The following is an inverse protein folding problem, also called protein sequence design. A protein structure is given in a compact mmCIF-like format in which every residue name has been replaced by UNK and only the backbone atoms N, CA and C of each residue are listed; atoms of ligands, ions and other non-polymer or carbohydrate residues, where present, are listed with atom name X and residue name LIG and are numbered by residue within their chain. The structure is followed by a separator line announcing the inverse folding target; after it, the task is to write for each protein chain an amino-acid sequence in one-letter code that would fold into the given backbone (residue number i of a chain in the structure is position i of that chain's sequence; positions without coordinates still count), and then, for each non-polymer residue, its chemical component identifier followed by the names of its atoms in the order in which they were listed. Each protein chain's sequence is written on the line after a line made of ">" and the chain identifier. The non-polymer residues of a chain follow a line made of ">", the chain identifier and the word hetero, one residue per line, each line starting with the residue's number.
data_IF_687654490147
#
_entry.id   IF_687654490147
#
_cell.length_a   1.000
_cell.length_b   1.000
_cell.length_c   1.000
_cell.angle_alpha   90.00
_cell.angle_beta   90.00
_cell.angle_gamma   90.00
#
_symmetry.space_group_name_H-M   'P 1'
#
loop_
_entity.id
_entity.type
_entity.pdbx_description
1 polymer ?
#
# COMPACT_ATOMS: atom_id res chain seq x y z
N UNK A 1 -16.03 57.60 -30.06
CA UNK A 1 -16.04 56.37 -30.40
C UNK A 1 -14.65 55.50 -30.54
N UNK A 2 -14.07 54.71 -30.02
CA UNK A 2 -12.90 53.98 -29.94
C UNK A 2 -12.07 54.46 -29.05
N UNK A 3 -12.36 53.96 -27.63
CA UNK A 3 -11.86 53.68 -26.76
C UNK A 3 -12.04 52.08 -25.41
N UNK A 4 -12.79 51.06 -26.10
CA UNK A 4 -13.39 49.85 -24.89
C UNK A 4 -12.91 49.09 -25.23
N UNK A 5 -12.34 48.96 -26.68
CA UNK A 5 -11.77 47.54 -27.22
C UNK A 5 -10.83 46.91 -26.33
N UNK A 6 -9.53 47.96 -26.20
CA UNK A 6 -7.90 47.07 -25.75
C UNK A 6 -8.13 46.69 -24.60
N UNK A 7 -8.62 46.58 -23.43
CA UNK A 7 -8.70 46.15 -22.21
C UNK A 7 -8.97 44.29 -22.21
N UNK A 8 -9.65 43.62 -23.45
CA UNK A 8 -10.63 42.27 -23.10
C UNK A 8 -8.73 41.34 -23.73
N UNK A 9 -8.19 41.40 -24.38
CA UNK A 9 -6.94 41.17 -24.30
C UNK A 9 -5.66 40.13 -23.90
N UNK A 10 -5.75 41.28 -22.93
CA UNK A 10 -4.48 41.31 -21.64
C UNK A 10 -5.12 40.11 -20.51
N UNK A 11 -6.58 40.11 -20.48
CA UNK A 11 -6.57 38.79 -19.74
C UNK A 11 -7.23 37.10 -20.12
N UNK A 12 -6.74 36.91 -21.67
CA UNK A 12 -6.67 35.46 -21.84
C UNK A 12 -5.21 35.29 -22.10
N UNK A 13 -4.17 36.18 -22.02
CA UNK A 13 -2.46 35.55 -22.10
C UNK A 13 -2.11 34.66 -21.34
N UNK A 14 -2.45 35.37 -19.76
CA UNK A 14 -2.08 35.01 -18.57
C UNK A 14 -2.56 33.09 -17.72
N UNK A 15 -3.64 32.67 -18.81
CA UNK A 15 -3.51 31.44 -18.65
C UNK A 15 -3.16 30.16 -19.58
N UNK A 16 -2.57 30.66 -21.11
CA UNK A 16 -1.78 29.85 -21.29
C UNK A 16 -0.58 29.10 -20.74
N UNK A 17 -0.87 28.96 -19.21
CA UNK A 17 0.77 27.74 -18.84
C UNK A 17 0.11 26.40 -19.55
N UNK A 18 1.12 26.34 -20.09
CA UNK A 18 0.85 24.84 -20.42
C UNK A 18 0.84 23.96 -19.75
N UNK A 19 -0.60 23.14 -19.82
CA UNK A 19 -1.06 22.40 -18.82
C UNK A 19 -0.33 21.06 -19.12
N UNK A 20 1.12 20.65 -18.59
CA UNK A 20 1.64 19.64 -18.56
C UNK A 20 0.45 18.33 -18.94
N UNK A 21 0.49 17.60 -19.76
CA UNK A 21 -0.26 16.50 -19.60
C UNK A 21 0.16 15.27 -18.56
N UNK A 22 -1.21 14.60 -18.40
CA UNK A 22 -0.84 13.40 -17.66
C UNK A 22 0.54 12.61 -17.78
N UNK A 23 0.82 12.24 -18.93
CA UNK A 23 2.02 11.57 -19.51
C UNK A 23 2.95 11.86 -18.86
N UNK A 24 3.41 13.73 -19.12
CA UNK A 24 4.56 14.09 -18.78
C UNK A 24 4.71 14.41 -17.18
N UNK A 25 3.77 14.23 -16.54
CA UNK A 25 3.79 14.46 -15.08
C UNK A 25 3.69 12.83 -14.25
N UNK A 26 3.53 12.25 -15.06
CA UNK A 26 4.04 10.79 -14.66
C UNK A 26 5.53 10.08 -15.09
N UNK A 27 5.85 10.48 -16.30
CA UNK A 27 7.80 10.72 -16.80
C UNK A 27 8.19 11.58 -15.43
N UNK A 28 7.99 12.90 -14.95
CA UNK A 28 8.61 13.70 -13.90
C UNK A 28 8.45 12.52 -12.39
N UNK A 29 7.28 12.14 -12.50
CA UNK A 29 7.50 11.04 -11.26
C UNK A 29 8.19 9.67 -11.43
N UNK A 30 8.48 9.00 -12.29
CA UNK A 30 9.21 7.97 -13.01
C UNK A 30 10.72 8.45 -12.55
N UNK A 31 11.12 9.24 -12.49
CA UNK A 31 12.70 10.44 -12.81
C UNK A 31 13.29 10.77 -11.56
N UNK A 32 11.94 11.14 -10.51
CA UNK A 32 12.29 11.94 -9.56
C UNK A 32 13.32 10.72 -8.30
N UNK A 33 14.52 11.62 -7.99
CA UNK A 33 15.13 11.22 -7.40
C UNK A 33 15.60 12.38 -6.23
N UNK A 34 16.44 11.90 -4.94
CA UNK A 34 16.37 13.04 -3.78
C UNK A 34 18.07 13.36 -4.27
N UNK A 35 18.21 14.89 -4.33
CA UNK A 35 19.17 15.52 -4.94
C UNK A 35 20.84 15.04 -3.83
N UNK A 36 21.61 14.71 -4.05
CA UNK A 36 23.06 14.80 -3.48
C UNK A 36 22.51 15.84 -2.04
N UNK A 37 22.38 16.60 -2.03
CA UNK A 37 22.34 17.91 -1.08
C UNK A 37 20.91 18.26 -0.36
N UNK A 38 20.05 17.54 -1.19
CA UNK A 38 18.64 17.68 -0.69
C UNK A 38 18.08 16.93 0.48
N UNK A 39 17.57 17.76 1.32
CA UNK A 39 16.92 16.99 2.66
C UNK A 39 15.72 15.78 2.27
N UNK A 40 15.67 15.16 3.37
CA UNK A 40 14.33 14.11 2.96
C UNK A 40 13.24 14.87 2.96
N UNK A 41 13.20 16.18 3.88
CA UNK A 41 11.86 16.59 3.64
C UNK A 41 11.67 17.39 2.62
N UNK A 42 12.36 18.03 1.78
CA UNK A 42 12.42 18.93 0.95
C UNK A 42 12.21 17.51 -0.56
N UNK A 43 12.69 16.60 -0.49
CA UNK A 43 12.09 15.76 -1.16
C UNK A 43 11.08 15.03 -1.50
N UNK A 44 10.37 14.79 -0.06
CA UNK A 44 8.77 14.02 0.00
C UNK A 44 8.35 15.77 0.17
N UNK A 45 8.35 16.85 0.01
CA UNK A 45 7.40 17.85 -0.47
C UNK A 45 7.55 18.17 -2.50
N UNK A 46 8.46 17.50 -2.54
CA UNK A 46 8.68 17.39 -3.96
C UNK A 46 7.38 16.25 -4.77
N UNK A 47 7.81 14.90 -3.71
CA UNK A 47 6.80 13.87 -4.74
C UNK A 47 5.31 14.67 -4.31
N UNK A 48 5.14 14.77 -2.71
CA UNK A 48 4.08 15.04 -2.54
C UNK A 48 3.20 16.65 -3.74
N UNK A 49 3.70 17.43 -3.99
CA UNK A 49 3.73 18.71 -4.82
C UNK A 49 3.20 17.81 -6.09
N UNK A 50 4.09 16.77 -7.00
CA UNK A 50 3.55 16.45 -8.11
C UNK A 50 2.87 15.54 -7.97
N UNK A 51 2.33 14.41 -7.06
CA UNK A 51 1.60 13.48 -6.88
C UNK A 51 0.02 14.32 -6.67
N UNK A 52 0.02 15.76 -6.31
CA UNK A 52 -1.20 16.54 -6.03
C UNK A 52 -1.79 17.16 -7.23
N UNK A 53 -0.54 17.54 -7.85
CA UNK A 53 -0.57 18.06 -9.64
C UNK A 53 -1.15 16.73 -10.77
N UNK A 54 -1.20 15.53 -10.09
CA UNK A 54 -1.44 14.31 -11.22
C UNK A 54 -2.66 14.39 -10.33
N UNK A 55 -2.87 14.20 -9.51
CA UNK A 55 -4.49 14.05 -8.81
C UNK A 55 -5.29 14.58 -8.69
N UNK A 56 -4.91 16.09 -9.31
CA UNK A 56 -5.69 17.07 -9.59
C UNK A 56 -6.25 17.07 -11.57
N UNK A 57 -5.40 15.98 -12.18
CA UNK A 57 -5.85 15.85 -13.79
C UNK A 57 -6.54 15.14 -13.43
N UNK A 58 -7.28 13.98 -12.41
CA UNK A 58 -8.33 13.18 -12.58
C UNK A 58 -9.68 14.32 -11.58
N UNK A 59 -9.66 15.62 -11.72
CA UNK A 59 -10.70 16.24 -11.21
C UNK A 59 -12.07 16.13 -12.26
N UNK A 60 -11.96 15.42 -13.37
CA UNK A 60 -12.59 15.27 -14.42
C UNK A 60 -13.23 13.92 -14.31
N UNK A 61 -12.76 13.10 -14.06
CA UNK A 61 -13.04 11.40 -14.25
C UNK A 61 -14.16 11.12 -13.26
N UNK A 62 -15.04 10.03 -13.62
CA UNK A 62 -16.07 9.08 -12.99
C UNK A 62 -14.97 8.74 -11.91
N UNK A 63 -15.89 8.96 -10.72
CA UNK A 63 -15.59 9.17 -9.03
C UNK A 63 -14.85 7.32 -9.07
N UNK A 64 -15.16 6.76 -9.50
CA UNK A 64 -14.97 5.33 -9.38
C UNK A 64 -13.32 4.92 -9.70
N UNK A 65 -13.44 5.27 -11.27
CA UNK A 65 -12.18 5.85 -11.88
C UNK A 65 -10.81 6.09 -11.49
N UNK A 66 -11.30 7.54 -11.03
CA UNK A 66 -10.48 8.56 -10.25
C UNK A 66 -9.78 7.41 -8.85
N UNK A 67 -10.76 7.20 -8.02
CA UNK A 67 -10.44 6.01 -6.86
C UNK A 67 -9.24 5.23 -7.36
N UNK A 68 -9.64 4.37 -8.07
CA UNK A 68 -8.67 3.17 -8.35
C UNK A 68 -7.27 3.86 -9.11
N UNK A 69 -7.21 4.75 -10.22
CA UNK A 69 -5.83 5.39 -10.50
C UNK A 69 -5.36 6.45 -9.72
N UNK A 70 -6.20 6.91 -8.69
CA UNK A 70 -5.34 7.66 -7.40
C UNK A 70 -4.74 6.45 -6.38
N UNK A 71 -5.41 5.40 -6.36
CA UNK A 71 -4.18 4.77 -5.54
C UNK A 71 -3.26 3.92 -5.58
N UNK A 72 -3.49 3.41 -7.37
CA UNK A 72 -2.38 3.07 -7.87
C UNK A 72 -1.59 4.39 -7.81
N UNK A 73 -1.40 5.81 -8.40
CA UNK A 73 -0.61 6.61 -8.22
C UNK A 73 0.07 7.03 -7.52
N UNK A 74 -0.35 6.92 -5.81
CA UNK A 74 0.11 6.76 -4.30
C UNK A 74 0.99 5.83 -4.19
N UNK A 75 0.40 4.56 -4.54
CA UNK A 75 1.50 3.65 -4.32
C UNK A 75 2.93 3.46 -5.41
N UNK A 76 2.53 4.13 -6.55
CA UNK A 76 3.99 4.55 -7.51
C UNK A 76 4.82 5.64 -6.28
N UNK A 77 3.93 6.45 -6.43
CA UNK A 77 4.43 7.76 -6.00
C UNK A 77 5.36 7.40 -4.30
N UNK A 78 4.95 6.16 -3.36
CA UNK A 78 5.22 5.46 -1.95
C UNK A 78 6.60 4.86 -2.59
N UNK A 79 6.63 4.14 -3.66
CA UNK A 79 7.49 3.30 -4.06
C UNK A 79 8.83 4.07 -4.28
N UNK A 80 8.62 4.99 -5.52
CA UNK A 80 9.83 5.97 -5.40
C UNK A 80 10.12 6.11 -4.93
N UNK A 81 9.86 7.25 -3.69
CA UNK A 81 9.91 7.52 -2.37
C UNK A 81 10.85 6.86 -1.39
N UNK A 82 10.43 5.54 -1.40
CA UNK A 82 11.26 4.38 -0.70
C UNK A 82 12.79 3.79 -1.29
N UNK A 83 12.86 3.91 -2.68
CA UNK A 83 13.44 3.47 -3.19
C UNK A 83 14.77 4.39 -3.90
N UNK A 84 14.25 5.98 -4.04
CA UNK A 84 15.55 6.62 -4.03
C UNK A 84 15.73 7.82 -3.32
N UNK A 85 15.18 7.66 -1.72
CA UNK A 85 15.98 8.13 -0.25
C UNK A 85 17.40 7.66 -0.59
N UNK A 86 18.15 8.25 0.14
CA UNK A 86 19.39 7.95 0.13
C UNK A 86 19.72 6.88 1.47
N UNK A 87 20.70 6.13 1.32
CA UNK A 87 20.59 4.91 2.10
C UNK A 87 21.43 5.31 3.02
N UNK A 88 22.14 6.19 2.95
CA UNK A 88 23.41 6.40 3.77
C UNK A 88 22.56 7.54 5.08
N UNK A 89 21.59 8.06 4.94
CA UNK A 89 20.37 8.10 5.98
C UNK A 89 20.07 6.61 6.48
N UNK A 90 20.17 6.51 7.07
CA UNK A 90 19.77 5.45 8.01
C UNK A 90 18.24 5.79 8.62
N UNK A 91 17.47 4.81 8.06
CA UNK A 91 15.89 5.07 8.30
C UNK A 91 15.82 5.04 10.04
N UNK A 92 16.74 5.11 11.04
CA UNK A 92 16.67 4.98 12.35
C UNK A 92 16.74 6.68 12.60
N UNK A 93 17.65 7.64 11.89
CA UNK A 93 17.49 9.01 12.41
C UNK A 93 16.03 9.62 11.82
N UNK A 94 15.45 8.85 10.57
CA UNK A 94 14.16 9.64 10.10
C UNK A 94 13.20 9.35 10.86
N UNK A 95 13.03 8.45 11.51
CA UNK A 95 12.00 8.34 12.65
C UNK A 95 11.69 8.34 14.01
N UNK A 96 12.90 9.22 14.70
CA UNK A 96 12.64 9.88 16.26
C UNK A 96 12.82 11.10 16.03
N UNK A 97 12.95 11.98 14.82
CA UNK A 97 12.52 13.05 14.86
C UNK A 97 11.43 14.34 14.60
N UNK A 98 10.32 13.63 13.92
CA UNK A 98 9.30 14.15 13.75
C UNK A 98 7.94 14.00 14.40
N UNK A 99 7.37 15.37 14.91
CA UNK A 99 6.20 15.14 15.62
C UNK A 99 5.15 14.66 14.90
N UNK A 100 4.72 14.36 13.51
CA UNK A 100 3.94 13.67 12.96
C UNK A 100 3.69 12.75 12.54
N UNK A 101 4.14 11.74 14.20
CA UNK A 101 4.43 10.25 13.95
C UNK A 101 3.50 9.72 12.70
N UNK A 102 2.41 9.95 12.78
CA UNK A 102 0.99 9.38 12.38
C UNK A 102 0.94 9.67 11.05
N UNK A 103 1.66 10.09 10.08
CA UNK A 103 1.21 10.45 9.04
C UNK A 103 2.60 9.69 7.93
N UNK A 104 3.44 10.03 8.06
CA UNK A 104 4.26 8.80 7.41
C UNK A 104 4.05 7.52 7.77
N UNK A 105 3.84 7.14 8.93
CA UNK A 105 3.36 5.38 9.71
C UNK A 105 2.30 4.94 8.84
N UNK A 106 0.81 5.82 8.80
CA UNK A 106 -0.18 5.33 8.12
C UNK A 106 -0.09 4.99 6.47
N UNK A 107 0.99 5.80 6.32
CA UNK A 107 1.57 5.63 4.56
C UNK A 107 2.44 4.07 4.82
N UNK A 108 3.31 3.73 5.67
CA UNK A 108 3.79 2.94 5.40
C UNK A 108 2.96 1.28 5.83
N UNK A 109 1.96 1.73 7.26
CA UNK A 109 1.30 0.56 7.83
C UNK A 109 0.00 0.02 6.76
N UNK A 110 -0.62 1.13 6.21
CA UNK A 110 -1.56 0.84 4.71
C UNK A 110 -1.24 0.33 4.34
N UNK A 111 0.32 0.58 3.45
CA UNK A 111 0.39 -0.32 2.12
C UNK A 111 0.65 -1.74 2.38
N UNK A 112 1.38 -1.91 3.81
CA UNK A 112 1.32 -3.42 3.95
C UNK A 112 -0.06 -4.29 4.08
N UNK A 113 -1.12 -3.79 4.45
CA UNK A 113 -2.47 -4.12 4.71
C UNK A 113 -3.28 -4.22 3.25
N UNK A 114 -2.72 -4.12 2.00
CA UNK A 114 -3.53 -3.73 0.74
C UNK A 114 -3.83 -5.50 -0.03
N UNK A 115 -2.85 -5.72 0.58
CA UNK A 115 -2.61 -7.45 -0.55
C UNK A 115 -3.40 -8.65 -0.22
N UNK A 116 -4.01 -8.56 1.65
CA UNK A 116 -4.37 -9.45 1.63
C UNK A 116 -5.88 -9.00 2.57
N UNK A 117 -7.28 -8.85 1.72
CA UNK A 117 -8.57 -9.53 2.77
C UNK A 117 -8.82 -7.53 1.93
N UNK A 118 -9.72 -7.98 0.91
CA UNK A 118 -10.93 -6.80 0.25
C UNK A 118 -11.78 -7.01 1.45
N UNK A 119 -11.98 -6.46 2.61
CA UNK A 119 -13.77 -6.57 3.24
C UNK A 119 -13.89 -4.95 3.16
N UNK A 120 -15.05 -5.06 2.80
CA UNK A 120 -15.85 -3.71 2.45
C UNK A 120 -16.46 -2.99 3.63
N UNK A 121 -15.25 -2.16 4.17
CA UNK A 121 -16.04 -1.42 4.99
C UNK A 121 -16.29 -0.39 4.78
N UNK A 122 -17.88 -0.11 4.32
CA UNK A 122 -18.62 1.27 4.30
C UNK A 122 -18.58 1.89 6.01
N UNK A 123 -18.57 2.73 6.37
CA UNK A 123 -19.09 3.63 6.95
C UNK A 123 -20.36 3.60 6.90
N UNK A 124 -21.34 3.16 7.24
CA UNK A 124 -23.05 3.55 7.31
C UNK A 124 -23.44 3.58 8.99
N UNK A 125 -23.45 4.70 9.46
CA UNK A 125 -24.58 4.57 10.64
C UNK A 125 -25.92 4.41 10.25
N UNK A 126 -26.17 3.99 11.53
CA UNK A 126 -27.73 3.44 11.93
C UNK A 126 -28.26 2.38 11.47
N UNK A 127 -28.67 1.56 12.26
CA UNK A 127 -30.04 0.53 12.32
C UNK A 127 -30.52 0.05 11.33
N UNK A 128 -29.53 -1.20 11.01
CA UNK A 128 -30.03 -2.45 10.39
C UNK A 128 -29.22 -3.79 11.60
N UNK A 129 -30.04 -3.75 12.38
CA UNK A 129 -30.00 -5.30 12.76
C UNK A 129 -30.29 -6.53 12.16
N UNK A 130 -30.32 -6.30 11.19
CA UNK A 130 -30.67 -7.28 10.37
C UNK A 130 -29.59 -8.50 10.36
N UNK A 131 -29.66 -10.03 10.77
CA UNK A 131 -29.05 -10.77 10.80
C UNK A 131 -27.86 -11.08 9.93
N UNK A 132 -26.88 -10.54 11.22
CA UNK A 132 -25.38 -10.62 11.40
C UNK A 132 -25.26 -12.24 11.24
N UNK A 133 -24.74 -13.44 10.94
CA UNK A 133 -24.12 -14.50 10.72
C UNK A 133 -23.33 -14.81 11.45
N UNK A 134 -23.05 -15.73 12.51
CA UNK A 134 -21.46 -16.13 12.63
C UNK A 134 -21.07 -17.37 11.76
N UNK A 135 -20.11 -17.74 10.94
CA UNK A 135 -19.82 -19.16 10.10
C UNK A 135 -19.05 -19.55 11.33
N UNK A 136 -18.78 -19.52 12.28
CA UNK A 136 -17.97 -20.21 13.11
C UNK A 136 -19.02 -20.64 14.38
N UNK A 137 -19.72 -20.05 15.16
CA UNK A 137 -20.33 -20.41 15.83
C UNK A 137 -21.77 -21.14 15.73
N UNK A 138 -22.41 -20.84 14.73
CA UNK A 138 -23.72 -20.58 14.03
C UNK A 138 -24.57 -20.11 14.31
N UNK A 139 -24.27 -19.17 15.54
CA UNK A 139 -25.51 -18.23 16.04
C UNK A 139 -25.57 -17.15 15.40
N UNK A 140 -26.80 -16.18 15.38
CA UNK A 140 -27.07 -14.99 14.55
C UNK A 140 -26.76 -14.07 16.11
N UNK A 141 -26.88 -12.63 15.57
CA UNK A 141 -26.46 -11.21 16.40
C UNK A 141 -24.72 -10.95 16.16
N UNK A 142 -24.19 -11.67 15.66
CA UNK A 142 -22.66 -11.14 15.63
C UNK A 142 -22.07 -11.65 14.28
N UNK A 143 -20.81 -11.08 13.73
CA UNK A 143 -19.74 -11.68 12.65
C UNK A 143 -18.74 -12.73 13.06
N UNK A 144 -17.89 -13.26 12.81
CA UNK A 144 -16.85 -14.12 12.65
C UNK A 144 -15.81 -13.59 13.61
N UNK A 145 -15.69 -12.37 13.32
CA UNK A 145 -14.77 -11.38 13.78
C UNK A 145 -15.05 -10.99 15.31
N UNK A 146 -16.35 -11.19 15.43
CA UNK A 146 -16.74 -10.62 16.98
C UNK A 146 -17.12 -12.03 18.24
N UNK A 147 -17.04 -12.91 17.51
CA UNK A 147 -17.22 -14.37 18.22
C UNK A 147 -15.87 -14.77 19.29
N UNK A 148 -17.03 -14.46 20.35
CA UNK A 148 -16.55 -14.97 21.31
C UNK A 148 -15.71 -16.37 21.60
N UNK A 149 -16.71 -17.06 20.73
CA UNK A 149 -15.77 -18.77 20.90
C UNK A 149 -14.49 -18.75 20.37
N UNK A 150 -14.56 -18.30 19.34
CA UNK A 150 -13.66 -17.46 18.30
C UNK A 150 -12.00 -17.33 19.19
N UNK A 151 -12.40 -16.43 19.75
CA UNK A 151 -11.50 -15.29 20.67
C UNK A 151 -10.66 -15.95 21.91
N UNK A 152 -11.79 -17.39 22.12
CA UNK A 152 -11.24 -18.08 23.41
C UNK A 152 -10.39 -19.13 23.08
N UNK A 153 -10.83 -19.67 21.78
CA UNK A 153 -10.16 -21.32 21.26
C UNK A 153 -8.49 -20.48 20.87
N UNK A 154 -8.48 -18.88 20.18
CA UNK A 154 -7.78 -18.31 19.81
C UNK A 154 -6.42 -18.22 20.90
N UNK A 155 -6.96 -17.71 22.36
CA UNK A 155 -6.01 -17.55 23.56
C UNK A 155 -6.17 -18.94 24.04
N UNK A 156 -6.46 -20.13 23.87
CA UNK A 156 -6.17 -21.37 24.26
C UNK A 156 -5.06 -21.98 23.71
N UNK A 157 -4.71 -21.94 22.18
CA UNK A 157 -3.53 -22.28 21.54
C UNK A 157 -2.25 -21.28 21.81
N UNK A 158 -2.44 -19.76 21.80
CA UNK A 158 -1.44 -18.57 22.50
C UNK A 158 -1.10 -19.25 23.84
N UNK A 159 -1.78 -20.05 24.95
CA UNK A 159 -0.95 -20.18 26.13
C UNK A 159 -0.44 -21.95 26.08
N UNK A 160 -0.97 -22.57 25.42
CA UNK A 160 -0.07 -23.92 24.70
C UNK A 160 1.61 -23.91 24.63
N UNK A 161 1.59 -23.16 23.44
CA UNK A 161 2.75 -22.47 22.85
C UNK A 161 3.36 -22.05 24.27
N UNK A 162 3.60 -21.35 25.21
CA UNK A 162 4.12 -20.85 26.38
C UNK A 162 4.60 -21.74 27.18
N UNK A 163 4.02 -22.99 27.04
CA UNK A 163 4.26 -24.26 28.23
C UNK A 163 5.04 -25.60 28.12
N UNK A 164 4.92 -25.53 26.78
CA UNK A 164 5.85 -26.56 25.48
C UNK A 164 7.04 -25.76 25.22
N UNK A 165 8.18 -25.09 25.68
CA UNK A 165 8.77 -24.69 25.79
C UNK A 165 10.00 -25.83 25.85
N UNK A 166 10.39 -26.71 25.09
CA UNK A 166 11.29 -27.90 25.83
C UNK A 166 12.71 -27.80 26.23
N UNK A 167 12.52 -27.70 27.94
CA UNK A 167 13.74 -28.37 28.53
C UNK A 167 14.19 -28.96 27.99
N UNK A 168 15.31 -28.46 27.42
CA UNK A 168 16.66 -29.06 26.90
C UNK A 168 17.12 -30.20 28.16
N UNK A 169 16.75 -31.50 27.73
CA UNK A 169 17.69 -32.78 28.10
C UNK A 169 17.80 -33.05 26.99
N UNK A 170 19.27 -32.69 26.56
CA UNK A 170 20.60 -33.87 26.15
C UNK A 170 19.97 -35.36 26.48
N UNK A 171 19.49 -36.13 25.69
CA UNK A 171 19.96 -37.69 25.79
C UNK A 171 20.59 -37.60 24.21
N UNK A 172 21.51 -37.82 23.53
CA UNK A 172 22.04 -38.82 22.48
C UNK A 172 21.04 -40.01 21.87
N UNK A 173 20.85 -39.29 20.75
CA UNK A 173 20.02 -40.77 19.94
C UNK A 173 20.53 -40.72 18.51
N UNK A 174 21.28 -41.03 17.91
CA UNK A 174 21.59 -40.99 16.69
C UNK A 174 19.96 -41.87 16.20
N UNK A 175 19.53 -41.34 14.97
CA UNK A 175 18.77 -42.14 14.14
C UNK A 175 19.05 -41.78 12.92
N UNK A 176 18.99 -42.81 12.16
CA UNK A 176 19.91 -42.38 10.56
C UNK A 176 18.78 -42.37 9.89
N UNK A 177 18.32 -41.22 9.10
CA UNK A 177 18.19 -40.63 8.00
C UNK A 177 17.72 -41.39 6.62
N UNK A 178 17.66 -42.21 6.14
CA UNK A 178 17.19 -42.59 4.80
C UNK A 178 17.14 -41.71 3.73
N UNK A 179 17.90 -40.67 3.30
CA UNK A 179 17.44 -39.95 1.99
C UNK A 179 16.93 -40.83 0.59
N UNK A 180 15.58 -40.92 0.27
CA UNK A 180 14.89 -41.51 -0.80
C UNK A 180 14.74 -39.84 -1.35
N UNK A 181 15.80 -39.56 -2.69
CA UNK A 181 15.41 -38.79 -3.59
C UNK A 181 15.25 -38.95 -4.79
N UNK A 182 13.88 -39.22 -4.81
CA UNK A 182 13.53 -39.78 -6.70
C UNK A 182 13.03 -38.33 -7.22
N UNK A 183 14.38 -38.46 -7.92
CA UNK A 183 14.12 -37.45 -9.64
C UNK A 183 13.37 -37.83 -10.71
N UNK A 184 12.18 -37.20 -10.44
CA UNK A 184 11.36 -37.25 -11.52
C UNK A 184 12.40 -36.75 -12.77
N UNK A 185 12.72 -37.16 -13.92
CA UNK A 185 12.77 -36.73 -15.56
C UNK A 185 11.59 -36.06 -16.09
N UNK A 186 11.55 -35.50 -16.61
CA UNK A 186 10.46 -35.38 -17.73
C UNK A 186 10.88 -35.00 -19.07
N UNK A 187 10.79 -35.53 -19.56
CA UNK A 187 11.76 -35.73 -21.14
C UNK A 187 10.18 -35.01 -22.09
N UNK A 188 10.29 -34.01 -22.79
CA UNK A 188 9.71 -33.38 -23.39
C UNK A 188 10.08 -33.34 -24.87
N UNK A 189 8.75 -34.25 -26.17
CA UNK A 189 9.42 -34.36 -26.91
C UNK A 189 8.85 -32.98 -27.67
N UNK A 190 10.50 -32.94 -28.58
CA UNK A 190 10.14 -32.13 -29.83
C UNK A 190 8.81 -32.90 -31.09
N UNK A 191 8.06 -32.19 -31.09
CA UNK A 191 7.47 -32.54 -32.37
C UNK A 191 7.23 -31.40 -33.64
N UNK A 192 8.32 -32.11 -34.50
CA UNK A 192 8.47 -31.05 -35.48
C UNK A 192 6.99 -31.33 -36.44
N UNK A 193 6.17 -30.29 -36.71
CA UNK A 193 5.05 -30.32 -37.95
C UNK A 193 5.74 -29.31 -38.85
N UNK A 194 5.72 -29.77 -40.28
CA UNK A 194 5.91 -29.30 -41.56
C UNK A 194 5.08 -27.92 -42.19
#
# INVERSE_FOLDING_TARGET
>A
MIRWQTVRITRMHKNLRYRKTESHLMEELNTLRQNRDEKIITFYNRVQSLLTRILNTFSHMNPTERRYRSDMIRDIALNRFTLHIKQDHTMNECYEKHPNRNQVRDYTKNSHKIHVNQTTNGKTNASNRQNKFCRYCKNSGHLIDECRKREYNNRKFQNQELTNSPISMSKNQMQKIHLNSQTSTTSVALVDNL
#
